data_IF_457182770479
#
_entry.id   IF_457182770479
#
_cell.length_a   1.000
_cell.length_b   1.000
_cell.length_c   1.000
_cell.angle_alpha   90.00
_cell.angle_beta   90.00
_cell.angle_gamma   90.00
#
_symmetry.space_group_name_H-M   'P 1'
#
loop_
_entity.id
_entity.type
_entity.pdbx_description
1 polymer ?
#
# COMPACT_ATOMS: atom_id res chain seq x y z
N UNK A 1 8.69 -52.39 61.50
CA UNK A 1 8.21 -52.35 59.70
C UNK A 1 7.84 -51.78 59.28
N UNK A 2 6.84 -50.93 59.21
CA UNK A 2 6.02 -49.61 58.79
C UNK A 2 7.10 -48.49 58.10
N UNK A 3 8.33 -48.46 59.67
CA UNK A 3 9.02 -46.95 58.65
C UNK A 3 10.04 -47.39 57.75
N UNK A 4 10.47 -48.70 57.45
CA UNK A 4 11.58 -48.82 56.81
C UNK A 4 10.92 -48.96 55.67
N UNK A 5 9.47 -48.91 54.92
CA UNK A 5 8.95 -49.29 53.91
C UNK A 5 8.71 -47.81 53.51
N UNK A 6 8.26 -47.00 54.06
CA UNK A 6 8.16 -45.55 53.59
C UNK A 6 9.44 -44.41 53.41
N UNK A 7 10.53 -45.35 53.87
CA UNK A 7 12.08 -44.83 53.52
C UNK A 7 12.03 -45.27 52.15
N UNK A 8 11.82 -46.38 52.14
CA UNK A 8 12.63 -47.71 50.65
C UNK A 8 11.51 -46.77 49.59
N UNK A 9 10.16 -46.38 49.58
CA UNK A 9 9.25 -45.82 48.63
C UNK A 9 9.64 -43.91 48.43
N UNK A 10 10.15 -43.22 49.40
CA UNK A 10 10.54 -42.16 49.32
C UNK A 10 11.67 -41.94 48.18
N UNK A 11 12.43 -42.74 48.85
CA UNK A 11 14.00 -43.24 48.25
C UNK A 11 13.76 -43.27 46.12
N UNK A 12 12.78 -44.48 46.44
CA UNK A 12 12.34 -44.84 44.60
C UNK A 12 11.76 -43.73 44.20
N UNK A 13 10.68 -42.65 44.96
CA UNK A 13 10.13 -41.58 43.99
C UNK A 13 11.39 -40.23 43.80
N UNK A 14 12.20 -40.44 44.80
CA UNK A 14 13.35 -39.33 44.49
C UNK A 14 13.96 -40.16 43.43
N UNK A 15 14.56 -41.04 43.47
CA UNK A 15 15.48 -41.59 42.78
C UNK A 15 14.69 -41.40 40.81
N UNK A 16 13.17 -41.50 41.15
CA UNK A 16 12.82 -41.74 39.95
C UNK A 16 12.49 -40.16 39.14
N UNK A 17 11.99 -39.29 40.14
CA UNK A 17 11.92 -37.67 40.01
C UNK A 17 13.69 -37.66 39.22
N UNK A 18 14.05 -37.69 39.64
CA UNK A 18 15.92 -37.17 39.81
C UNK A 18 16.22 -37.62 38.52
N UNK A 19 15.93 -38.75 37.59
CA UNK A 19 16.16 -39.15 36.24
C UNK A 19 14.71 -38.65 35.31
N UNK A 20 14.15 -38.40 35.51
CA UNK A 20 13.19 -37.33 34.92
C UNK A 20 13.45 -36.60 34.35
N UNK A 21 14.20 -35.48 35.76
CA UNK A 21 14.27 -34.42 35.58
C UNK A 21 15.99 -34.64 34.62
N UNK A 22 16.44 -35.22 35.14
CA UNK A 22 17.90 -35.66 34.41
C UNK A 22 17.61 -36.06 32.68
N UNK A 23 16.59 -36.90 32.19
CA UNK A 23 16.31 -36.64 30.87
C UNK A 23 15.65 -35.77 30.48
N UNK A 24 14.82 -35.17 30.99
CA UNK A 24 13.93 -34.11 30.90
C UNK A 24 15.00 -33.02 30.41
N UNK A 25 15.99 -32.45 31.01
CA UNK A 25 17.14 -31.01 31.23
C UNK A 25 17.68 -31.82 29.66
N UNK A 26 18.50 -33.04 29.75
CA UNK A 26 19.32 -33.72 28.68
C UNK A 26 18.56 -33.47 27.31
N UNK A 27 17.00 -34.14 27.54
CA UNK A 27 16.45 -34.34 25.91
C UNK A 27 16.29 -32.26 25.69
N UNK A 28 15.96 -31.79 26.46
CA UNK A 28 15.86 -30.00 26.26
C UNK A 28 17.17 -29.65 25.47
N UNK A 29 18.45 -29.53 26.61
CA UNK A 29 19.68 -29.22 26.04
C UNK A 29 19.86 -29.36 24.78
N UNK A 30 19.90 -30.92 24.46
CA UNK A 30 19.98 -31.36 23.17
C UNK A 30 19.10 -30.97 22.07
N UNK A 31 17.99 -30.71 22.58
CA UNK A 31 16.79 -29.55 21.51
C UNK A 31 17.45 -28.41 21.18
N UNK A 32 17.85 -27.81 22.63
CA UNK A 32 18.53 -26.36 21.91
C UNK A 32 19.18 -26.20 21.51
N UNK A 33 20.28 -27.31 21.18
CA UNK A 33 21.75 -27.16 20.92
C UNK A 33 21.44 -27.64 19.69
N UNK A 34 20.22 -28.57 19.00
CA UNK A 34 19.69 -28.60 17.96
C UNK A 34 19.15 -27.26 17.17
N UNK A 35 18.28 -26.66 17.51
CA UNK A 35 18.04 -25.76 17.17
C UNK A 35 18.83 -24.45 17.27
N UNK A 36 20.22 -24.49 17.79
CA UNK A 36 21.21 -23.23 17.97
C UNK A 36 20.48 -21.98 18.97
N UNK A 37 19.59 -22.04 19.66
CA UNK A 37 19.00 -21.47 21.06
C UNK A 37 20.10 -20.66 21.47
N UNK A 38 20.64 -19.27 21.38
CA UNK A 38 21.10 -18.58 22.06
C UNK A 38 21.80 -18.60 23.33
N UNK A 39 19.90 -19.01 24.15
CA UNK A 39 20.67 -19.47 25.99
C UNK A 39 20.98 -20.59 26.04
N UNK A 40 20.86 -21.47 25.22
CA UNK A 40 21.83 -22.94 25.63
C UNK A 40 23.04 -22.85 25.23
N UNK A 41 23.27 -22.01 24.18
CA UNK A 41 24.74 -21.79 23.16
C UNK A 41 26.15 -22.28 24.20
N UNK A 42 26.27 -21.89 25.31
CA UNK A 42 27.37 -22.23 26.30
C UNK A 42 27.09 -23.85 26.60
N UNK A 43 26.56 -24.39 26.86
CA UNK A 43 26.04 -25.93 26.75
C UNK A 43 26.07 -26.52 25.66
N UNK A 44 26.38 -26.37 24.25
CA UNK A 44 26.77 -26.87 23.26
C UNK A 44 28.20 -27.18 22.97
N UNK A 45 28.64 -28.07 22.59
CA UNK A 45 30.00 -28.60 22.45
C UNK A 45 29.78 -27.43 20.89
N UNK A 46 31.28 -27.39 20.25
CA UNK A 46 31.75 -26.70 18.69
C UNK A 46 30.79 -26.96 17.47
N UNK A 47 29.97 -25.82 17.39
CA UNK A 47 29.24 -26.46 16.20
C UNK A 47 30.00 -26.52 14.72
N UNK A 48 29.81 -27.39 13.92
CA UNK A 48 30.43 -26.98 12.78
C UNK A 48 30.45 -25.98 11.66
N UNK A 49 31.21 -25.13 11.36
CA UNK A 49 30.82 -24.43 10.17
C UNK A 49 29.71 -24.57 9.01
N UNK A 50 28.59 -23.96 9.26
CA UNK A 50 27.07 -23.87 8.40
C UNK A 50 27.63 -24.62 6.95
N UNK A 51 28.47 -25.28 6.42
CA UNK A 51 28.89 -25.08 5.13
C UNK A 51 30.10 -26.37 4.79
N UNK A 52 30.05 -27.08 6.30
CA UNK A 52 31.14 -27.96 6.04
C UNK A 52 31.00 -29.53 5.73
N UNK A 53 31.84 -29.74 5.72
CA UNK A 53 31.63 -31.61 5.47
C UNK A 53 31.36 -32.28 6.57
N UNK A 54 31.96 -31.74 7.99
CA UNK A 54 31.63 -31.57 9.31
C UNK A 54 30.24 -31.87 9.82
N UNK A 55 29.37 -30.67 9.51
CA UNK A 55 28.14 -29.96 9.18
C UNK A 55 27.14 -31.43 8.59
N UNK A 56 27.72 -31.69 7.39
CA UNK A 56 27.01 -32.72 6.57
C UNK A 56 26.73 -34.13 7.42
N UNK A 57 27.80 -34.42 7.71
CA UNK A 57 27.97 -35.57 8.55
C UNK A 57 26.92 -36.08 9.67
N UNK A 58 27.54 -34.61 10.50
CA UNK A 58 26.43 -34.63 11.55
C UNK A 58 25.05 -34.61 11.86
N UNK A 59 24.36 -33.94 10.60
CA UNK A 59 22.77 -33.57 10.15
C UNK A 59 22.55 -35.29 9.55
N UNK A 60 23.39 -35.81 8.91
CA UNK A 60 23.13 -37.30 8.33
C UNK A 60 23.28 -38.17 9.52
N UNK A 61 24.32 -38.34 10.41
CA UNK A 61 23.99 -38.89 11.65
C UNK A 61 22.54 -38.76 12.68
N UNK A 62 22.37 -36.84 13.22
CA UNK A 62 21.12 -36.99 13.52
C UNK A 62 19.99 -37.75 12.79
N UNK A 63 19.71 -37.54 11.46
CA UNK A 63 18.59 -38.14 10.61
C UNK A 63 18.33 -39.87 10.91
N UNK A 64 19.85 -40.62 11.11
CA UNK A 64 19.68 -41.98 11.34
C UNK A 64 19.52 -42.44 12.31
N UNK A 65 19.81 -41.72 13.46
CA UNK A 65 19.20 -41.72 15.11
C UNK A 65 17.73 -41.14 15.48
N UNK A 66 17.34 -40.21 14.50
CA UNK A 66 16.22 -39.85 14.77
C UNK A 66 15.43 -39.33 13.33
N UNK A 67 14.97 -40.55 12.74
CA UNK A 67 14.22 -40.22 11.26
C UNK A 67 13.36 -38.91 11.53
N UNK A 68 12.04 -38.82 12.35
CA UNK A 68 11.80 -37.60 12.79
C UNK A 68 11.98 -36.16 12.69
N UNK A 69 13.63 -36.17 13.01
CA UNK A 69 14.42 -34.89 12.93
C UNK A 69 14.05 -33.97 11.66
N UNK A 70 13.01 -33.33 11.67
CA UNK A 70 13.07 -32.31 10.66
C UNK A 70 13.58 -31.27 10.29
N UNK A 71 14.17 -30.82 11.32
CA UNK A 71 14.61 -29.41 11.58
C UNK A 71 16.36 -30.07 10.80
N UNK A 72 16.99 -31.40 11.13
CA UNK A 72 17.89 -32.04 10.30
C UNK A 72 17.81 -32.42 8.56
N UNK A 73 16.54 -32.63 8.42
CA UNK A 73 16.13 -32.27 6.97
C UNK A 73 15.88 -31.05 6.22
N UNK A 74 15.65 -30.53 6.76
CA UNK A 74 15.62 -29.28 6.47
C UNK A 74 16.83 -28.11 6.36
N UNK A 75 17.65 -28.34 7.16
CA UNK A 75 18.94 -27.65 7.25
C UNK A 75 19.88 -28.65 6.28
N UNK A 76 19.47 -29.78 5.84
CA UNK A 76 20.37 -30.48 4.83
C UNK A 76 20.13 -30.38 3.48
N UNK A 77 18.56 -29.89 3.15
CA UNK A 77 18.15 -28.73 1.86
C UNK A 77 18.61 -28.17 1.35
N UNK A 78 19.17 -27.13 2.38
CA UNK A 78 20.36 -25.46 2.11
C UNK A 78 21.62 -26.57 1.76
N UNK A 79 21.94 -27.45 2.17
CA UNK A 79 23.62 -28.07 1.47
C UNK A 79 23.67 -27.35 -0.17
N UNK A 80 24.99 -27.06 -0.53
CA UNK A 80 25.39 -26.82 -1.84
C UNK A 80 25.03 -28.00 -3.00
N UNK A 81 25.74 -29.18 -1.92
CA UNK A 81 26.00 -30.43 -2.63
C UNK A 81 24.73 -31.72 -2.58
N UNK A 82 23.81 -31.19 -2.16
CA UNK A 82 22.73 -32.57 -1.65
C UNK A 82 22.04 -32.59 -2.99
N UNK A 83 22.44 -33.60 -3.94
CA UNK A 83 22.03 -34.19 -5.08
C UNK A 83 20.47 -34.74 -4.73
N UNK A 84 19.99 -34.98 -3.11
CA UNK A 84 19.15 -35.65 -2.54
C UNK A 84 18.19 -33.67 -2.10
N UNK A 85 18.84 -33.05 -2.78
CA UNK A 85 17.92 -31.75 -2.11
C UNK A 85 16.13 -31.93 -1.78
N UNK A 86 15.48 -32.56 -3.02
CA UNK A 86 14.34 -32.49 -3.16
C UNK A 86 13.55 -33.49 -2.74
N UNK A 87 14.63 -34.40 -2.20
CA UNK A 87 13.85 -35.37 -1.61
C UNK A 87 14.02 -35.42 0.09
N UNK A 88 14.76 -34.24 0.39
CA UNK A 88 14.58 -34.09 1.81
C UNK A 88 13.89 -33.19 2.06
N UNK A 89 13.18 -32.47 1.44
CA UNK A 89 12.08 -31.03 1.32
C UNK A 89 11.39 -32.04 1.56
N UNK A 90 11.04 -33.11 0.47
CA UNK A 90 9.75 -33.61 0.71
C UNK A 90 9.81 -34.55 2.03
N UNK A 91 11.11 -34.85 2.55
CA UNK A 91 10.78 -35.68 3.96
C UNK A 91 10.57 -34.69 5.24
N UNK A 92 11.57 -33.35 4.94
CA UNK A 92 11.34 -32.37 6.13
C UNK A 92 9.33 -31.81 6.07
N UNK A 93 9.06 -32.03 4.81
CA UNK A 93 7.17 -31.14 4.78
C UNK A 93 6.39 -32.20 4.91
N UNK A 94 6.52 -33.83 5.00
CA UNK A 94 6.01 -34.55 5.54
C UNK A 94 5.81 -34.50 7.30
N UNK A 95 7.00 -34.32 7.66
CA UNK A 95 7.57 -34.29 9.33
C UNK A 95 6.77 -32.92 9.88
N UNK A 96 7.03 -32.09 9.01
CA UNK A 96 6.78 -30.21 9.37
C UNK A 96 5.81 -29.66 8.54
N UNK A 97 5.25 -29.55 8.14
CA UNK A 97 4.67 -29.47 7.02
C UNK A 97 4.02 -27.79 7.26
N UNK A 98 4.04 -27.00 8.01
CA UNK A 98 4.01 -25.51 8.85
C UNK A 98 5.08 -24.86 8.99
N UNK A 99 6.34 -25.80 9.43
CA UNK A 99 7.64 -24.92 10.07
C UNK A 99 7.88 -24.06 9.12
N UNK A 100 8.64 -23.13 9.66
CA UNK A 100 8.61 -21.81 8.33
C UNK A 100 10.25 -22.16 7.80
N UNK A 101 11.00 -22.75 8.06
CA UNK A 101 12.39 -23.23 7.61
C UNK A 101 12.20 -24.07 6.34
N UNK A 102 10.66 -25.21 6.73
CA UNK A 102 10.20 -26.00 5.87
C UNK A 102 9.73 -25.20 4.82
N UNK A 103 8.78 -23.97 5.15
CA UNK A 103 8.25 -23.85 4.06
C UNK A 103 9.52 -22.85 2.84
N UNK A 104 10.64 -22.16 3.85
CA UNK A 104 10.90 -21.20 2.95
C UNK A 104 11.74 -22.31 2.42
N UNK A 105 12.37 -23.77 2.42
CA UNK A 105 13.33 -24.62 1.75
C UNK A 105 12.36 -24.86 0.51
N UNK A 106 10.70 -25.23 0.54
CA UNK A 106 10.17 -25.14 -0.52
C UNK A 106 10.00 -24.22 -1.48
N UNK A 107 9.81 -22.84 -0.92
CA UNK A 107 9.95 -21.79 -2.04
C UNK A 107 10.96 -21.27 -2.24
N UNK A 108 12.16 -22.09 -2.03
CA UNK A 108 13.69 -22.09 -2.55
C UNK A 108 13.42 -22.62 -3.64
N UNK A 109 13.43 -24.08 -3.39
CA UNK A 109 13.31 -25.25 -4.31
C UNK A 109 12.03 -25.17 -5.55
N UNK A 110 11.16 -24.37 -5.37
CA UNK A 110 9.73 -24.12 -6.19
C UNK A 110 10.33 -22.81 -7.01
N UNK A 111 11.31 -22.01 -6.47
CA UNK A 111 11.73 -20.98 -7.33
C UNK A 111 12.94 -20.94 -8.18
N UNK A 112 13.91 -22.41 -7.68
CA UNK A 112 15.11 -22.24 -8.39
C UNK A 112 14.67 -23.59 -9.54
N UNK A 113 13.38 -24.39 -9.60
CA UNK A 113 12.50 -24.97 -10.90
C UNK A 113 11.38 -24.31 -11.20
N UNK A 114 11.53 -22.60 -11.28
CA UNK A 114 10.53 -21.73 -12.00
C UNK A 114 8.82 -21.87 -11.98
N UNK A 115 8.72 -22.95 -10.71
CA UNK A 115 7.28 -22.95 -10.07
C UNK A 115 6.98 -21.55 -9.37
N UNK A 116 6.35 -21.03 -10.00
CA UNK A 116 6.27 -19.86 -9.23
C UNK A 116 5.11 -19.74 -8.84
N UNK A 117 3.66 -20.09 -9.04
CA UNK A 117 2.73 -20.47 -8.16
C UNK A 117 2.77 -21.06 -6.80
N UNK A 118 3.66 -22.16 -6.85
CA UNK A 118 3.95 -22.88 -5.41
C UNK A 118 4.52 -21.98 -4.62
N UNK A 119 5.68 -21.81 -5.31
CA UNK A 119 6.53 -20.29 -4.69
C UNK A 119 6.16 -19.23 -3.47
N UNK A 120 4.89 -18.45 -4.13
CA UNK A 120 3.97 -17.71 -4.00
C UNK A 120 3.16 -18.18 -2.79
N UNK A 121 2.62 -19.48 -2.51
CA UNK A 121 1.81 -20.23 -1.47
C UNK A 121 2.80 -19.91 -0.52
N UNK A 122 3.93 -20.51 -0.49
CA UNK A 122 4.92 -20.60 0.96
C UNK A 122 5.16 -19.56 1.16
N UNK A 123 5.88 -18.50 0.11
CA UNK A 123 6.06 -16.94 0.66
C UNK A 123 4.89 -15.97 1.01
N UNK A 124 3.66 -16.39 0.94
CA UNK A 124 2.62 -15.95 1.43
C UNK A 124 2.12 -16.74 2.77
N UNK A 125 2.20 -17.68 3.10
CA UNK A 125 2.44 -17.99 4.24
C UNK A 125 3.20 -17.82 5.19
N UNK A 126 4.40 -17.67 4.85
CA UNK A 126 5.42 -17.05 5.58
C UNK A 126 5.40 -15.84 5.99
N UNK A 127 5.37 -15.05 4.89
CA UNK A 127 4.97 -13.41 5.19
C UNK A 127 3.46 -13.54 6.01
N UNK A 128 2.71 -13.90 6.27
CA UNK A 128 0.88 -13.72 6.85
C UNK A 128 1.41 -14.52 8.01
N UNK A 129 1.95 -15.03 8.91
CA UNK A 129 2.13 -15.88 9.83
C UNK A 129 3.33 -15.62 10.59
N UNK A 130 4.42 -15.85 10.08
CA UNK A 130 5.86 -15.48 10.06
C UNK A 130 6.81 -13.99 10.06
N UNK A 131 6.13 -13.09 9.86
CA UNK A 131 6.33 -11.94 9.90
C UNK A 131 7.51 -11.17 11.00
N UNK A 132 7.43 -11.83 12.07
CA UNK A 132 8.10 -11.34 12.84
C UNK A 132 9.68 -11.50 13.04
N UNK A 133 9.89 -13.05 12.29
CA UNK A 133 11.36 -13.58 12.50
C UNK A 133 12.30 -13.27 11.07
N UNK A 134 11.43 -12.43 9.85
CA UNK A 134 12.42 -12.51 8.31
C UNK A 134 11.57 -11.28 7.88
N UNK A 135 12.23 -10.68 7.46
CA UNK A 135 11.96 -9.66 6.20
C UNK A 135 11.69 -10.47 4.30
N UNK A 136 12.67 -11.17 4.76
CA UNK A 136 12.81 -11.92 3.10
C UNK A 136 11.41 -12.33 2.47
N UNK A 137 11.21 -13.22 2.99
CA UNK A 137 9.72 -13.29 2.26
C UNK A 137 9.09 -12.22 1.45
N UNK A 138 8.48 -11.17 2.03
CA UNK A 138 7.89 -10.03 1.34
C UNK A 138 9.27 -9.24 0.72
N UNK A 139 10.60 -9.74 0.80
CA UNK A 139 11.46 -8.91 -0.07
C UNK A 139 10.91 -9.84 -1.48
N UNK A 140 11.14 -11.10 -1.20
CA UNK A 140 11.32 -12.34 -2.30
C UNK A 140 9.77 -11.72 -3.58
N UNK A 141 8.74 -12.18 -2.54
CA UNK A 141 7.41 -11.38 -3.01
C UNK A 141 6.95 -10.43 -3.90
N UNK A 142 7.86 -9.16 -3.37
CA UNK A 142 8.22 -7.52 -3.99
C UNK A 142 8.99 -7.65 -5.26
N UNK A 143 9.92 -8.51 -5.66
CA UNK A 143 10.58 -9.19 -6.47
C UNK A 143 9.77 -9.64 -7.83
N UNK A 144 8.68 -11.07 -7.24
CA UNK A 144 8.52 -11.28 -8.17
C UNK A 144 7.11 -10.22 -8.77
N UNK A 145 6.46 -9.42 -7.79
CA UNK A 145 5.58 -8.39 -8.33
C UNK A 145 6.28 -7.83 -9.42
N UNK A 146 7.39 -7.21 -9.09
CA UNK A 146 8.58 -6.26 -10.22
C UNK A 146 8.72 -7.05 -11.64
N UNK A 147 8.56 -8.66 -11.89
CA UNK A 147 8.68 -9.24 -12.66
C UNK A 147 7.57 -9.72 -13.22
N UNK A 148 6.87 -9.38 -12.64
CA UNK A 148 5.12 -9.17 -13.29
C UNK A 148 4.19 -10.31 -12.95
N UNK A 149 4.68 -11.13 -11.55
CA UNK A 149 4.09 -11.65 -11.49
C UNK A 149 2.67 -11.61 -9.95
N UNK A 150 2.48 -10.25 -10.52
CA UNK A 150 1.32 -9.68 -9.55
C UNK A 150 0.05 -10.63 -9.67
N UNK A 151 -0.71 -10.72 -10.57
CA UNK A 151 -2.20 -11.85 -11.07
C UNK A 151 -2.05 -12.76 -10.39
N UNK A 152 -0.71 -13.90 -10.29
CA UNK A 152 -0.94 -14.96 -9.56
C UNK A 152 -0.74 -15.03 -8.35
N UNK A 153 -0.84 -14.01 -7.81
CA UNK A 153 -0.81 -13.32 -6.28
C UNK A 153 -2.05 -13.08 -5.71
N UNK A 154 -3.31 -12.96 -6.65
CA UNK A 154 -4.99 -12.67 -6.29
C UNK A 154 -5.27 -13.35 -5.36
N UNK A 155 -5.14 -14.75 -6.14
CA UNK A 155 -5.72 -15.79 -5.15
C UNK A 155 -5.58 -15.88 -3.93
N UNK A 156 -4.59 -15.05 -3.33
CA UNK A 156 -3.79 -15.51 -1.51
C UNK A 156 -4.55 -13.86 -1.18
N UNK A 157 -5.58 -13.11 -1.73
CA UNK A 157 -6.10 -12.27 -1.17
C UNK A 157 -6.99 -12.23 -0.40
N UNK A 158 -7.34 -12.37 0.84
CA UNK A 158 -8.66 -12.86 1.77
C UNK A 158 -9.27 -11.79 2.59
N UNK A 159 -10.16 -11.01 2.97
CA UNK A 159 -10.37 -10.39 3.97
C UNK A 159 -9.69 -10.24 5.49
N UNK A 160 -9.09 -9.48 6.09
CA UNK A 160 -7.87 -9.24 7.00
C UNK A 160 -6.69 -9.81 6.59
N UNK A 161 -6.13 -9.97 5.84
CA UNK A 161 -4.94 -10.91 5.41
C UNK A 161 -3.60 -9.43 6.11
N UNK A 162 -2.61 -10.07 6.30
CA UNK A 162 -1.59 -9.19 6.65
C UNK A 162 -0.02 -9.16 6.32
N UNK A 163 -0.28 -9.91 5.06
CA UNK A 163 0.63 -10.51 3.89
C UNK A 163 1.06 -9.59 3.28
N UNK A 164 -0.23 -8.68 2.34
CA UNK A 164 0.14 -8.30 1.39
C UNK A 164 0.65 -6.33 1.80
N UNK A 165 0.14 -5.80 3.64
CA UNK A 165 0.35 -4.89 3.58
C UNK A 165 2.28 -5.17 3.34
N UNK A 166 2.72 -6.16 4.22
CA UNK A 166 4.12 -6.23 5.15
C UNK A 166 5.08 -6.15 2.99
N UNK A 167 4.47 -6.50 1.95
CA UNK A 167 5.18 -6.67 0.84
C UNK A 167 4.88 -5.45 0.03
N UNK A 168 3.66 -4.65 0.22
CA UNK A 168 4.26 -3.16 0.17
C UNK A 168 4.84 -2.50 0.78
N UNK A 169 5.45 -2.38 1.88
CA UNK A 169 6.46 -1.61 2.93
C UNK A 169 7.80 -2.64 2.38
N UNK A 170 7.67 -3.68 1.57
CA UNK A 170 9.08 -4.14 0.95
C UNK A 170 9.07 -4.08 -0.41
N UNK A 171 8.38 -3.37 -0.70
CA UNK A 171 8.30 -2.36 -2.68
C UNK A 171 8.94 -1.43 -2.17
N UNK A 172 9.00 -0.60 -1.20
CA UNK A 172 9.09 0.84 -0.43
C UNK A 172 11.02 1.01 -0.34
N UNK A 173 10.54 -0.33 0.54
CA UNK A 173 12.41 -0.73 0.47
C UNK A 173 12.88 -1.20 -0.49
N UNK A 174 12.87 -1.52 -1.69
CA UNK A 174 13.22 -2.17 -2.75
C UNK A 174 13.24 -1.39 -3.85
N UNK A 175 12.57 -0.50 -4.01
CA UNK A 175 12.26 0.61 -4.89
C UNK A 175 11.79 0.58 -6.21
N UNK A 176 10.37 -0.79 -5.74
CA UNK A 176 9.94 -1.13 -6.82
C UNK A 176 8.26 -0.34 -6.58
N UNK A 177 8.28 0.31 -7.77
CA UNK A 177 7.48 0.99 -8.02
C UNK A 177 6.04 0.59 -7.97
N UNK A 178 5.02 1.28 -7.25
CA UNK A 178 3.49 0.89 -6.56
C UNK A 178 2.96 0.05 -7.83
N UNK A 179 2.92 0.57 -9.43
CA UNK A 179 2.46 0.28 -10.55
C UNK A 179 2.41 -0.65 -11.09
N UNK A 180 3.66 -1.49 -10.38
CA UNK A 180 3.53 -3.18 -10.80
C UNK A 180 2.66 -4.25 -9.81
N UNK A 181 2.11 -3.05 -8.32
CA UNK A 181 1.08 -4.19 -7.67
C UNK A 181 -0.01 -3.44 -8.43
N UNK A 182 -0.65 -2.75 -9.40
CA UNK A 182 -1.97 -2.40 -9.58
C UNK A 182 -2.83 -3.32 -9.38
N UNK A 183 -2.86 -4.63 -10.25
CA UNK A 183 -3.78 -5.56 -10.04
C UNK A 183 -4.18 -6.28 -8.98
N UNK A 184 -3.24 -6.02 -8.18
CA UNK A 184 -3.52 -6.73 -6.65
C UNK A 184 -4.46 -5.44 -5.93
N UNK A 185 -3.75 -3.54 -5.91
CA UNK A 185 -4.22 -3.15 -5.04
C UNK A 185 -5.96 -3.13 -5.47
N UNK A 186 -6.28 -3.02 -6.49
CA UNK A 186 -7.28 -3.22 -7.16
C UNK A 186 -8.45 -4.52 -6.39
N UNK A 187 -7.76 -5.31 -6.61
CA UNK A 187 -8.81 -6.70 -6.07
C UNK A 187 -8.00 -6.90 -4.39
N UNK A 188 -7.48 -6.00 -3.92
CA UNK A 188 -7.50 -6.06 -2.38
C UNK A 188 -8.17 -5.12 -1.99
N UNK A 189 -8.65 -4.18 -2.46
CA UNK A 189 -9.99 -2.97 -2.08
C UNK A 189 -11.16 -3.44 -2.44
N UNK A 190 -11.27 -4.04 -2.94
CA UNK A 190 -12.39 -5.23 -3.20
C UNK A 190 -12.83 -6.11 -2.27
N UNK A 191 -12.05 -6.71 -1.95
CA UNK A 191 -12.20 -8.01 -1.34
C UNK A 191 -11.84 -7.32 0.52
N UNK A 192 -12.15 -6.12 0.53
CA UNK A 192 -11.43 -5.85 2.28
C UNK A 192 -9.93 -6.24 2.28
N UNK A 193 -8.71 -6.15 2.07
CA UNK A 193 -8.01 -6.99 2.86
C UNK A 193 -6.68 -5.57 2.73
N UNK A 194 -7.11 -4.25 2.17
CA UNK A 194 -6.62 -3.30 2.63
C UNK A 194 -7.49 -1.99 3.50
N UNK A 195 -7.34 -1.34 4.56
CA UNK A 195 -7.93 -0.61 5.20
C UNK A 195 -8.32 0.57 4.40
N UNK A 196 -9.11 0.98 4.51
CA UNK A 196 -9.62 2.19 3.72
C UNK A 196 -8.80 3.14 3.59
N UNK A 197 -8.36 3.95 4.86
CA UNK A 197 -7.21 4.76 4.95
C UNK A 197 -6.14 4.90 4.32
N UNK A 198 -5.93 3.61 4.21
CA UNK A 198 -4.22 3.18 3.04
C UNK A 198 -4.91 3.55 1.90
N UNK A 199 -6.00 3.47 1.06
CA UNK A 199 -6.32 3.47 0.36
C UNK A 199 -5.53 4.93 -0.50
N UNK A 200 -6.09 6.07 0.32
CA UNK A 200 -5.74 6.78 -0.30
C UNK A 200 -4.18 7.62 -0.73
N UNK A 201 -3.39 6.98 0.72
CA UNK A 201 -2.14 6.97 0.39
C UNK A 201 -1.58 6.38 -0.82
N UNK A 202 -2.02 5.23 -1.16
CA UNK A 202 -1.76 4.64 -2.39
C UNK A 202 -1.76 5.19 -3.41
N UNK A 203 -3.36 5.85 -3.53
CA UNK A 203 -3.52 6.12 -4.88
C UNK A 203 -2.56 7.78 -5.00
N UNK A 204 -2.37 8.38 -3.94
CA UNK A 204 -1.23 9.52 -3.94
C UNK A 204 0.48 9.28 -4.32
N UNK A 205 0.39 8.14 -3.69
CA UNK A 205 1.98 7.67 -4.42
C UNK A 205 1.71 6.59 -5.67
N UNK A 206 1.01 6.47 -6.43
CA UNK A 206 0.56 5.96 -7.88
C UNK A 206 0.36 7.51 -8.65
N UNK A 207 -0.18 8.50 -8.09
CA UNK A 207 0.03 10.22 -8.70
C UNK A 207 1.35 10.70 -8.80
N UNK A 208 2.23 10.08 -7.81
CA UNK A 208 3.29 10.70 -7.79
C UNK A 208 5.09 10.16 -8.53
N UNK A 209 4.49 8.84 -8.96
CA UNK A 209 4.73 7.99 -10.24
C UNK A 209 4.32 8.16 -11.37
N UNK A 210 3.57 9.29 -11.65
CA UNK A 210 2.75 9.54 -13.08
C UNK A 210 2.16 8.08 -13.48
N UNK A 211 1.36 7.42 -12.73
CA UNK A 211 1.31 5.99 -13.21
C UNK A 211 -0.82 6.61 -12.68
N UNK A 212 -0.83 7.02 -13.30
CA UNK A 212 -2.39 7.94 -13.38
C UNK A 212 -3.81 7.10 -13.67
N UNK A 213 -3.89 5.99 -14.84
CA UNK A 213 -4.59 5.21 -14.81
C UNK A 213 -4.75 4.41 -13.50
N UNK A 214 -3.60 3.63 -13.26
CA UNK A 214 -3.38 2.84 -12.14
C UNK A 214 -4.09 3.55 -10.84
N UNK A 215 -3.68 4.53 -10.64
CA UNK A 215 -4.14 5.00 -9.82
C UNK A 215 -6.05 5.84 -9.65
N UNK A 216 -6.45 6.21 -10.66
CA UNK A 216 -7.29 5.95 -11.15
C UNK A 216 -8.48 4.70 -11.25
N UNK A 217 -8.02 3.56 -11.39
CA UNK A 217 -8.59 2.46 -11.30
C UNK A 217 -8.71 1.63 -10.21
N UNK A 218 -7.84 2.56 -8.85
CA UNK A 218 -7.97 2.14 -7.78
C UNK A 218 -8.98 2.95 -7.28
N UNK A 219 -8.99 4.40 -7.65
CA UNK A 219 -10.08 4.88 -7.15
C UNK A 219 -11.21 4.46 -7.47
N UNK A 220 -11.41 4.04 -8.40
CA UNK A 220 -12.91 3.45 -8.93
C UNK A 220 -13.01 2.09 -8.06
N UNK A 221 -12.10 1.17 -7.41
CA UNK A 221 -12.37 -0.32 -6.98
C UNK A 221 -12.47 0.41 -5.59
N UNK A 222 -12.62 1.71 -5.04
CA UNK A 222 -12.39 2.25 -3.44
C UNK A 222 -14.49 2.69 -3.52
N UNK A 223 -14.73 3.44 -5.06
CA UNK A 223 -16.36 3.59 -5.12
C UNK A 223 -16.91 2.55 -5.30
N UNK A 224 -16.74 1.38 -5.65
CA UNK A 224 -17.80 0.55 -6.67
C UNK A 224 -17.77 0.28 -8.26
N UNK A 225 -16.91 1.18 -9.01
CA UNK A 225 -16.82 1.32 -9.98
C UNK A 225 -17.06 2.52 -10.44
N UNK A 226 -18.58 2.84 -10.67
CA UNK A 226 -18.79 3.81 -11.86
C UNK A 226 -18.59 5.22 -10.88
N UNK A 227 -17.79 6.32 -11.75
CA UNK A 227 -17.74 7.83 -11.31
C UNK A 227 -18.47 8.61 -12.10
N UNK A 228 -19.19 9.50 -12.37
CA UNK A 228 -18.71 10.99 -13.12
C UNK A 228 -17.77 11.07 -13.37
N UNK A 229 -17.64 11.87 -14.15
CA UNK A 229 -16.27 12.72 -14.76
C UNK A 229 -15.99 13.87 -13.71
N UNK A 230 -16.68 14.87 -13.35
CA UNK A 230 -16.64 15.14 -12.01
C UNK A 230 -16.90 14.53 -10.44
N UNK A 231 -16.01 14.25 -9.90
CA UNK A 231 -16.54 13.69 -8.38
C UNK A 231 -16.75 14.87 -7.44
N UNK A 232 -17.94 14.42 -6.94
CA UNK A 232 -18.72 15.30 -5.98
C UNK A 232 -18.64 17.09 -6.17
N UNK A 233 -19.46 17.23 -7.02
CA UNK A 233 -19.47 18.33 -8.38
C UNK A 233 -20.31 19.04 -7.58
N UNK A 234 -21.58 18.62 -6.29
CA UNK A 234 -22.08 19.50 -5.75
C UNK A 234 -21.49 19.68 -4.02
N UNK A 235 -20.49 19.32 -3.63
CA UNK A 235 -20.08 19.40 -2.46
C UNK A 235 -20.66 18.52 -1.45
N UNK A 236 -21.69 17.83 -2.14
CA UNK A 236 -22.65 17.03 -0.72
C UNK A 236 -21.70 16.13 0.22
N UNK A 237 -20.86 15.54 -0.61
CA UNK A 237 -19.60 14.58 0.51
C UNK A 237 -18.40 15.52 0.88
N UNK A 238 -17.98 15.15 2.59
CA UNK A 238 -16.72 15.74 2.76
C UNK A 238 -15.38 15.20 1.98
N UNK A 239 -14.84 16.17 1.71
CA UNK A 239 -13.61 16.20 0.76
C UNK A 239 -12.69 14.73 1.22
N UNK A 240 -12.89 14.07 0.00
CA UNK A 240 -11.45 12.56 0.36
C UNK A 240 -9.71 13.14 -0.26
N UNK A 241 -9.16 13.54 0.60
CA UNK A 241 -7.96 13.83 0.12
C UNK A 241 -7.05 12.23 -0.23
N UNK A 242 -5.97 12.73 -0.95
CA UNK A 242 -4.77 11.58 -2.11
C UNK A 242 -6.19 10.94 -2.90
N UNK A 243 -7.08 11.30 -3.41
CA UNK A 243 -7.93 10.89 -3.88
C UNK A 243 -8.03 11.45 -5.69
N UNK A 244 -9.41 11.43 -6.40
CA UNK A 244 -9.59 12.29 -7.54
C UNK A 244 -10.91 13.55 -6.89
N UNK A 245 -10.86 13.40 -6.10
CA UNK A 245 -11.90 14.65 -5.33
C UNK A 245 -10.88 16.19 -5.24
N UNK A 246 -12.02 16.93 -5.34
CA UNK A 246 -11.00 18.34 -4.49
C UNK A 246 -9.99 18.37 -3.61
N UNK A 247 -9.08 18.55 -4.14
CA UNK A 247 -7.27 18.84 -3.41
C UNK A 247 -7.64 20.71 -3.46
N UNK A 248 -6.99 20.34 -2.05
CA UNK A 248 -6.71 22.16 -1.26
C UNK A 248 -5.30 22.05 -1.46
N UNK A 249 -4.65 23.61 -2.09
CA UNK A 249 -3.30 23.60 -2.49
C UNK A 249 -2.60 24.06 -1.03
N UNK A 250 -1.46 23.00 -0.90
CA UNK A 250 -0.77 23.25 0.69
C UNK A 250 -0.23 24.64 0.69
N UNK A 251 -0.50 25.31 2.16
CA UNK A 251 -0.15 26.53 2.59
C UNK A 251 0.49 26.31 3.54
N UNK A 252 1.21 27.43 3.90
CA UNK A 252 2.33 27.54 5.31
C UNK A 252 1.23 28.10 6.51
N UNK A 253 1.55 27.12 7.24
CA UNK A 253 0.30 27.15 8.47
C UNK A 253 0.48 28.81 8.94
N UNK A 254 -0.62 29.06 9.10
CA UNK A 254 -0.83 30.57 9.74
C UNK A 254 0.01 31.91 9.02
N UNK A 255 -0.30 31.47 7.41
CA UNK A 255 0.12 32.12 6.38
C UNK A 255 -0.79 32.00 5.28
N UNK A 256 -1.61 31.90 5.40
CA UNK A 256 -2.56 30.96 4.37
C UNK A 256 -3.42 32.54 3.77
N UNK A 257 -2.97 32.28 2.02
CA UNK A 257 -3.72 33.47 1.47
C UNK A 257 -5.03 33.47 1.27
N UNK A 258 -5.29 31.79 0.80
CA UNK A 258 -6.94 31.43 1.03
C UNK A 258 -7.08 30.32 1.69
N UNK A 259 -8.26 30.14 2.68
CA UNK A 259 -8.58 29.28 3.47
C UNK A 259 -9.98 28.62 2.46
N UNK A 260 -9.86 27.40 2.47
CA UNK A 260 -10.72 26.67 1.10
C UNK A 260 -11.47 25.70 2.31
N UNK A 261 -13.06 25.57 2.53
CA UNK A 261 -13.41 24.56 3.27
C UNK A 261 -14.78 24.11 2.50
N UNK A 262 -15.76 23.09 2.54
CA UNK A 262 -16.96 22.74 2.32
C UNK A 262 -17.92 23.26 3.80
N UNK A 263 -18.96 24.11 3.16
CA UNK A 263 -19.63 24.89 4.17
C UNK A 263 -21.27 24.40 3.52
N UNK A 264 -22.11 24.66 4.79
CA UNK A 264 -23.38 24.24 4.48
C UNK A 264 -24.26 26.07 4.36
N UNK A 265 -24.92 26.16 3.03
CA UNK A 265 -25.46 27.63 3.36
C UNK A 265 -27.05 27.37 3.36
N UNK A 266 -27.80 27.93 3.70
CA UNK A 266 -29.46 28.14 3.33
C UNK A 266 -30.09 28.05 1.88
N UNK A 267 -30.96 27.63 2.14
CA UNK A 267 -31.47 27.00 0.62
C UNK A 267 -31.12 26.35 -0.43
N UNK A 268 -29.59 26.18 -0.01
CA UNK A 268 -28.09 25.50 -1.29
C UNK A 268 -27.80 24.38 -1.01
N UNK A 269 -27.49 23.89 0.40
CA UNK A 269 -26.89 22.75 0.89
C UNK A 269 -25.65 23.13 0.70
N UNK A 270 -24.57 22.09 0.27
CA UNK A 270 -22.76 22.11 0.81
C UNK A 270 -22.82 23.50 -0.35
N UNK A 271 -21.47 23.95 0.26
CA UNK A 271 -21.18 24.76 -0.82
C UNK A 271 -19.53 24.61 -0.63
N UNK A 272 -18.81 25.30 -2.33
CA UNK A 272 -17.13 25.21 -1.62
C UNK A 272 -16.80 26.42 -1.78
N UNK A 273 -16.92 26.76 -0.23
CA UNK A 273 -16.59 28.85 0.53
C UNK A 273 -14.94 28.66 0.24
N UNK A 274 -14.60 29.88 -0.06
CA UNK A 274 -13.37 30.54 -0.05
C UNK A 274 -12.98 31.68 0.70
N UNK A 275 -12.12 31.98 1.54
CA UNK A 275 -11.88 33.29 2.07
C UNK A 275 -10.45 33.44 1.75
N UNK A 276 -9.98 34.89 1.51
CA UNK A 276 -9.06 35.61 0.76
C UNK A 276 -8.83 36.38 1.73
N UNK A 277 -7.16 36.27 2.29
CA UNK A 277 -6.85 36.88 3.43
C UNK A 277 -6.20 38.07 2.46
N UNK A 278 -6.21 38.55 1.47
CA UNK A 278 -4.91 39.74 1.36
C UNK A 278 -3.28 39.17 1.33
N UNK A 279 -3.23 37.59 1.48
CA UNK A 279 -1.72 37.51 1.70
C UNK A 279 -1.55 36.89 0.42
N UNK A 280 -0.59 36.40 -0.22
CA UNK A 280 -0.02 35.43 -1.36
C UNK A 280 -0.49 34.28 -1.00
N UNK A 281 -0.52 33.52 -2.13
CA UNK A 281 -1.24 32.53 -2.12
C UNK A 281 -0.85 30.96 -3.38
N UNK A 282 -1.03 29.62 -3.64
CA UNK A 282 -0.45 29.33 -4.45
C UNK A 282 -1.37 29.59 -6.36
N UNK A 283 -0.77 29.34 -6.79
CA UNK A 283 -1.45 30.05 -8.47
C UNK A 283 -2.50 29.10 -8.60
N UNK A 284 -2.79 27.84 -8.64
CA UNK A 284 -3.82 26.72 -8.39
C UNK A 284 -4.39 26.41 -6.45
N UNK A 285 -5.34 27.36 -6.38
CA UNK A 285 -6.09 27.53 -4.76
C UNK A 285 -6.46 25.90 -4.55
N UNK A 286 -7.68 25.41 -5.31
CA UNK A 286 -8.27 24.16 -5.45
C UNK A 286 -8.42 23.49 -6.63
N UNK A 287 -8.45 22.47 -6.78
CA UNK A 287 -7.65 21.54 -8.22
C UNK A 287 -8.73 19.89 -7.92
N UNK A 288 -9.19 19.65 -9.33
CA UNK A 288 -9.28 18.21 -9.47
C UNK A 288 -9.13 17.71 -10.81
N UNK A 289 -8.05 16.22 -10.93
CA UNK A 289 -7.69 15.54 -11.30
C UNK A 289 -8.95 14.52 -12.34
N UNK A 290 -8.86 15.21 -13.53
CA UNK A 290 -10.31 14.30 -14.26
C UNK A 290 -9.91 13.88 -15.68
N UNK A 291 -10.25 12.86 -15.71
CA UNK A 291 -10.05 12.18 -17.24
C UNK A 291 -11.24 12.07 -18.25
N UNK A 292 -10.03 12.98 -19.34
CA UNK A 292 -10.85 13.13 -20.36
C UNK A 292 -10.62 12.82 -21.28
N UNK A 293 -10.95 11.95 -22.49
CA UNK A 293 -10.63 11.98 -23.81
C UNK A 293 -10.62 13.04 -24.35
N UNK A 294 -10.12 13.01 -25.48
CA UNK A 294 -10.02 13.84 -26.66
C UNK A 294 -11.31 14.18 -27.08
N UNK A 295 -11.26 15.76 -27.27
CA UNK A 295 -12.56 16.40 -27.96
C UNK A 295 -13.04 17.16 -27.12
N UNK A 296 -14.52 18.15 -26.94
CA UNK A 296 -15.13 19.48 -26.76
C UNK A 296 -15.87 19.34 -25.57
N UNK A 297 -15.46 19.61 -25.15
CA UNK A 297 -16.48 19.53 -23.22
C UNK A 297 -16.95 21.14 -23.06
N UNK A 298 -17.88 20.99 -22.47
CA UNK A 298 -18.48 22.50 -21.50
C UNK A 298 -18.19 22.11 -20.09
N UNK A 299 -17.86 23.23 -19.50
CA UNK A 299 -17.97 23.05 -18.06
C UNK A 299 -18.64 24.44 -17.89
N UNK A 300 -19.51 23.73 -16.56
CA UNK A 300 -21.01 25.07 -16.54
C UNK A 300 -20.68 24.68 -14.98
N UNK A 301 -21.32 25.99 -14.21
CA UNK A 301 -21.47 25.60 -12.73
C UNK A 301 -22.16 27.13 -12.31
N UNK A 302 -22.42 27.40 -10.76
CA UNK A 302 -22.80 28.64 -9.76
C UNK A 302 -21.85 29.41 -9.15
N UNK A 303 -21.43 30.52 -9.13
CA UNK A 303 -20.33 31.09 -8.42
C UNK A 303 -21.29 32.35 -7.69
N UNK A 304 -21.22 32.59 -6.44
CA UNK A 304 -21.56 33.86 -5.42
C UNK A 304 -19.93 34.13 -5.17
N UNK A 305 -19.68 35.47 -4.94
CA UNK A 305 -18.70 36.40 -4.60
C UNK A 305 -18.78 37.92 -4.16
N UNK A 306 -18.25 37.81 -2.59
CA UNK A 306 -18.92 39.46 -1.82
C UNK A 306 -17.54 39.92 -1.37
N UNK A 307 -17.43 41.45 -1.27
CA UNK A 307 -16.07 41.74 -1.20
C UNK A 307 -15.00 41.59 -1.81
N UNK A 308 -14.65 40.97 -2.97
CA UNK A 308 -14.02 40.49 -3.65
C UNK A 308 -13.12 41.46 -4.02
N UNK A 309 -12.02 41.76 -3.71
CA UNK A 309 -11.35 42.79 -3.81
C UNK A 309 -9.80 42.23 -5.40
N UNK A 310 -10.01 42.46 -6.23
CA UNK A 310 -9.06 41.72 -7.37
C UNK A 310 -9.33 42.76 -8.78
N UNK A 311 -8.29 42.70 -9.26
CA UNK A 311 -7.96 43.67 -10.78
C UNK A 311 -8.47 43.00 -11.95
N UNK A 312 -8.55 41.41 -11.94
CA UNK A 312 -8.67 40.50 -12.60
C UNK A 312 -9.57 39.60 -12.43
N UNK A 313 -10.13 39.28 -11.32
CA UNK A 313 -11.01 38.83 -10.74
C UNK A 313 -10.01 36.79 -10.92
N UNK A 314 -11.58 36.10 -10.60
CA UNK A 314 -11.06 34.32 -10.70
C UNK A 314 -11.09 33.54 -11.95
N UNK A 315 -10.44 33.03 -11.95
CA UNK A 315 -11.20 31.44 -13.05
C UNK A 315 -10.85 30.00 -12.64
N UNK A 316 -11.92 29.12 -13.55
CA UNK A 316 -11.98 28.47 -13.42
C UNK A 316 -10.70 27.68 -14.89
N UNK A 317 -9.55 27.03 -15.08
CA UNK A 317 -8.75 26.75 -15.83
C UNK A 317 -8.88 25.21 -16.14
N UNK A 318 -8.91 24.47 -17.12
CA UNK A 318 -8.32 23.14 -17.35
C UNK A 318 -7.16 23.18 -18.31
N UNK A 319 -6.20 22.27 -17.84
CA UNK A 319 -4.85 22.18 -18.48
C UNK A 319 -4.84 20.70 -18.61
N UNK A 320 -4.01 20.44 -19.42
CA UNK A 320 -3.07 18.97 -19.47
C UNK A 320 -2.22 18.83 -20.30
N UNK A 321 -1.71 17.72 -20.06
CA UNK A 321 -0.10 17.52 -20.38
C UNK A 321 0.30 17.15 -21.25
N UNK A 322 0.88 17.93 -22.43
CA UNK A 322 1.47 17.23 -23.69
C UNK A 322 2.34 17.31 -23.84
N UNK A 323 3.16 16.35 -24.20
CA UNK A 323 5.14 16.04 -24.21
C UNK A 323 5.26 16.67 -22.75
N UNK A 324 4.68 16.19 -21.51
CA UNK A 324 4.92 17.01 -20.35
C UNK A 324 5.07 18.25 -19.87
N UNK A 325 4.99 18.91 -20.70
CA UNK A 325 4.06 20.82 -20.49
C UNK A 325 2.52 20.46 -20.19
N UNK A 326 2.53 21.92 -19.17
CA UNK A 326 0.78 21.80 -19.41
C UNK A 326 0.39 22.91 -20.27
N UNK A 327 -0.56 22.49 -20.57
CA UNK A 327 -1.35 23.18 -21.86
C UNK A 327 -2.44 23.46 -21.71
N UNK A 328 -2.70 24.68 -21.70
CA UNK A 328 -4.56 25.24 -21.69
C UNK A 328 -5.59 24.78 -22.39
N UNK A 329 -6.18 24.53 -21.99
CA UNK A 329 -7.39 23.24 -22.71
C UNK A 329 -8.76 24.15 -22.69
N UNK A 330 -9.20 24.94 -21.73
CA UNK A 330 -9.77 26.21 -21.75
C UNK A 330 -9.71 26.71 -20.51
N UNK A 331 -10.72 28.02 -20.15
CA UNK A 331 -10.68 28.78 -18.81
C UNK A 331 -11.80 29.38 -19.09
N UNK A 332 -12.44 30.06 -18.00
CA UNK A 332 -13.45 30.56 -18.21
C UNK A 332 -13.50 32.08 -18.01
N UNK A 333 -14.28 32.99 -18.63
CA UNK A 333 -14.36 34.46 -18.37
C UNK A 333 -13.90 34.56 -16.80
N UNK A 334 -13.59 36.02 -16.55
CA UNK A 334 -13.24 36.49 -15.21
C UNK A 334 -14.38 36.27 -14.24
N UNK A 335 -14.25 35.83 -13.46
CA UNK A 335 -15.12 35.96 -12.23
C UNK A 335 -14.70 36.93 -10.90
N UNK A 336 -15.60 37.95 -11.02
CA UNK A 336 -15.89 39.21 -10.56
C UNK A 336 -16.70 39.35 -9.55
N UNK A 337 -16.63 40.07 -8.16
CA UNK A 337 -17.84 40.48 -7.25
C UNK A 337 -18.86 40.43 -8.01
N UNK A 338 -19.84 39.39 -6.99
CA UNK A 338 -21.47 39.47 -8.12
C UNK A 338 -22.06 40.18 -6.82
N UNK A 339 -21.81 40.79 -5.74
CA UNK A 339 -22.51 41.53 -4.30
C UNK A 339 -23.13 40.26 -3.77
N UNK A 340 -22.42 38.89 -3.60
CA UNK A 340 -23.21 37.81 -2.88
C UNK A 340 -24.42 37.18 -3.49
N UNK A 341 -24.77 38.12 -4.83
CA UNK A 341 -25.74 37.25 -6.22
C UNK A 341 -25.15 36.27 -6.53
N UNK A 342 -25.67 34.96 -7.02
CA UNK A 342 -25.12 34.13 -7.31
C UNK A 342 -25.60 34.01 -9.13
N UNK A 343 -24.76 33.80 -9.66
CA UNK A 343 -24.59 33.92 -11.39
C UNK A 343 -23.87 32.76 -11.47
N UNK A 344 -24.54 31.98 -12.91
CA UNK A 344 -24.20 30.68 -13.68
C UNK A 344 -22.56 31.58 -14.31
N UNK A 345 -21.94 30.45 -14.25
CA UNK A 345 -20.43 30.34 -15.37
C UNK A 345 -20.70 28.58 -16.37
N UNK A 346 -19.94 29.29 -17.52
CA UNK A 346 -19.92 28.58 -18.22
C UNK A 346 -18.57 28.70 -19.07
N UNK A 347 -17.85 27.92 -19.74
CA UNK A 347 -16.50 27.95 -20.82
C UNK A 347 -16.54 26.58 -21.57
N UNK A 348 -16.37 26.77 -22.70
CA UNK A 348 -15.89 25.45 -23.61
C UNK A 348 -14.08 25.15 -23.48
N UNK A 349 -13.89 23.74 -23.24
CA UNK A 349 -13.15 23.12 -23.01
C UNK A 349 -12.51 22.19 -24.08
N UNK A 350 -11.55 22.43 -25.20
CA UNK A 350 -11.00 21.75 -26.25
C UNK A 350 -9.60 20.88 -25.63
N UNK A 351 -10.08 19.96 -25.38
CA UNK A 351 -9.24 18.89 -25.63
C UNK A 351 -8.29 17.90 -26.73
N UNK A 352 -7.20 18.45 -26.79
CA UNK A 352 -6.14 17.75 -28.34
C UNK A 352 -6.26 16.38 -27.94
N UNK A 353 -5.98 15.48 -29.07
CA UNK A 353 -5.32 14.26 -29.23
C UNK A 353 -4.14 14.15 -28.85
N UNK A 354 -3.12 14.74 -28.65
CA UNK A 354 -2.34 14.86 -28.31
C UNK A 354 -1.88 14.89 -26.31
N UNK A 355 -2.97 14.99 -26.10
CA UNK A 355 -3.28 15.62 -24.41
C UNK A 355 -2.99 14.13 -23.58
N UNK A 356 -2.09 13.55 -22.66
CA UNK A 356 -2.60 12.87 -21.63
C UNK A 356 -3.80 12.86 -20.97
N UNK A 357 -4.07 11.45 -20.75
CA UNK A 357 -5.97 11.20 -20.92
C UNK A 357 -6.35 12.12 -19.03
N UNK A 358 -5.30 12.17 -18.35
CA UNK A 358 -5.43 13.57 -17.46
C UNK A 358 -5.50 15.02 -17.83
N UNK A 359 -6.34 15.60 -17.23
CA UNK A 359 -6.35 16.65 -17.06
C UNK A 359 -6.45 17.27 -15.69
N UNK A 360 -6.37 18.85 -15.24
CA UNK A 360 -6.25 19.73 -14.33
C UNK A 360 -7.44 20.25 -14.30
N UNK A 361 -8.29 20.69 -13.15
CA UNK A 361 -9.54 21.37 -13.13
C UNK A 361 -8.99 22.63 -11.96
N UNK A 362 -8.34 23.91 -12.66
CA UNK A 362 -7.66 24.47 -11.65
C UNK A 362 -8.89 25.63 -11.06
N UNK A 363 -8.94 25.89 -9.76
CA UNK A 363 -9.46 27.91 -9.67
C UNK A 363 -7.97 28.37 -9.00
N UNK A 364 -7.83 29.17 -10.14
CA UNK A 364 -6.88 30.33 -9.75
C UNK A 364 -7.37 31.81 -9.72
N UNK A 365 -6.36 32.58 -9.55
CA UNK A 365 -6.52 34.00 -10.18
C UNK A 365 -6.67 34.13 -11.38
N UNK A 366 -7.50 35.21 -12.10
CA UNK A 366 -7.48 35.27 -13.55
C UNK A 366 -5.88 35.52 -13.89
N UNK A 367 -5.32 36.80 -13.67
CA UNK A 367 -4.26 37.30 -13.27
C UNK A 367 -3.17 36.38 -12.58
N UNK A 368 -2.26 35.75 -13.09
CA UNK A 368 -1.08 35.34 -11.97
C UNK A 368 -0.32 36.07 -11.41
N UNK A 369 -0.46 37.57 -11.56
CA UNK A 369 0.70 38.39 -10.60
C UNK A 369 -0.69 38.71 -9.23
N UNK A 370 -1.40 38.65 -9.39
CA UNK A 370 -2.64 38.78 -8.37
C UNK A 370 -2.45 37.40 -6.84
N UNK A 371 -1.88 36.16 -7.34
CA UNK A 371 -1.78 35.42 -6.58
C UNK A 371 -0.48 35.77 -5.73
N UNK A 372 0.74 36.28 -6.35
CA UNK A 372 1.37 36.53 -5.34
C UNK A 372 1.16 37.72 -4.55
N UNK A 373 0.56 38.94 -5.26
CA UNK A 373 -0.11 39.98 -3.94
C UNK A 373 -0.91 39.58 -3.31
N UNK A 374 -1.50 38.58 -3.47
CA UNK A 374 -2.86 38.48 -2.66
C UNK A 374 -4.15 39.31 -3.19
N UNK A 375 -5.50 38.37 -3.07
CA UNK A 375 -6.53 39.04 -2.98
C UNK A 375 -7.34 39.04 -1.64
N UNK A 376 -8.15 39.79 -1.63
CA UNK A 376 -9.45 39.91 -0.22
C UNK A 376 -10.96 39.59 -0.94
N UNK A 377 -11.63 38.94 0.14
CA UNK A 377 -12.90 38.67 0.05
C UNK A 377 -13.49 37.36 -0.18
N UNK A 378 -14.18 37.30 -0.15
CA UNK A 378 -15.44 35.50 -0.21
C UNK A 378 -16.01 35.28 -1.51
N UNK A 379 -15.86 34.16 -1.75
CA UNK A 379 -16.30 33.49 -3.07
C UNK A 379 -16.71 31.87 -2.13
N UNK A 380 -18.05 31.63 -3.29
CA UNK A 380 -18.51 30.24 -3.19
C UNK A 380 -19.38 29.45 -4.67
N UNK A 381 -18.54 28.02 -4.72
CA UNK A 381 -18.81 27.69 -5.91
C UNK A 381 -19.77 26.40 -5.53
N UNK A 382 -20.76 26.22 -6.44
CA UNK A 382 -21.75 24.85 -6.33
C UNK A 382 -21.87 24.37 -7.80
N UNK A 383 -22.87 23.55 -7.88
CA UNK A 383 -23.35 22.97 -8.97
C UNK A 383 -22.08 22.54 -10.35
N UNK A 384 -21.67 22.32 -10.17
CA UNK A 384 -20.33 21.70 -11.34
C UNK A 384 -21.54 20.83 -12.06
N UNK A 385 -21.20 20.86 -13.29
CA UNK A 385 -21.82 20.07 -14.55
C UNK A 385 -20.47 19.93 -15.61
N UNK A 386 -19.51 18.62 -15.68
CA UNK A 386 -18.79 18.33 -17.10
C UNK A 386 -19.59 18.08 -18.08
N UNK A 387 -19.49 18.17 -19.17
CA UNK A 387 -20.47 17.45 -20.30
C UNK A 387 -19.69 17.73 -21.55
N UNK A 388 -19.50 16.12 -22.30
CA UNK A 388 -19.01 15.85 -23.67
C UNK A 388 -19.71 16.72 -24.44
N UNK A 389 -19.34 17.82 -25.34
CA UNK A 389 -20.04 17.98 -26.13
C UNK A 389 -20.25 17.12 -27.57
N UNK A 390 -21.64 17.01 -28.30
CA UNK A 390 -21.90 16.38 -29.56
C UNK A 390 -20.28 16.46 -30.80
N UNK A 391 -19.83 16.10 -31.01
CA UNK A 391 -18.50 16.15 -31.98
C UNK A 391 -19.23 17.20 -33.34
#
# INVERSE_FOLDING_TARGET
MFQRTQAIKAAFAVGAAGMLLWLGTTANINRGCALEEATLASLCGEVPAPASAARLAQLRQRISENPGDSPAYTALSFFPQSVERQAMVRAASTLAPNDPNVLMARATLALQQDRLAEAATELVQLTEYYHHSTRQPARTLARMIAQGQATSLQQHLKPGTQWFPQVLAAMVELKVPLAAASPLLSHAVHQGALPAERVGSLIRTLKEEDSWVDAYALWLARHGGRLPILYNAGFDEPLEPDGFDWEIASQRAGREGASVAIRPLPERGNVLDLLFTGRSMPAAIVSQHVFLAPGRYRLSGQYSASGLRTESGLAWAVRCSVNKAPQLAGKSTELRDTQGRWQPFEFAIDVPERCSTVATLDLETFAAYEAAAGIRGRAYFDAFKLQKLAP
#
